data_IF_738299387711
#
_entry.id   IF_738299387711
#
_cell.length_a   1.000
_cell.length_b   1.000
_cell.length_c   1.000
_cell.angle_alpha   90.00
_cell.angle_beta   90.00
_cell.angle_gamma   90.00
#
_symmetry.space_group_name_H-M   'P 1'
#
loop_
_entity.id
_entity.type
_entity.pdbx_description
1 polymer ?
#
# COMPACT_ATOMS: atom_id res chain seq x y z
N UNK A 1 2.26 4.85 -30.89
CA UNK A 1 1.04 3.92 -30.45
C UNK A 1 1.69 4.59 -28.97
N UNK A 2 0.76 5.31 -28.01
CA UNK A 2 0.80 5.13 -26.37
C UNK A 2 0.61 3.93 -26.03
N UNK A 3 1.91 3.33 -25.18
CA UNK A 3 1.73 1.94 -25.04
C UNK A 3 1.37 2.26 -23.81
N UNK A 4 0.37 0.87 -23.85
CA UNK A 4 -0.78 0.92 -22.63
C UNK A 4 -0.11 0.78 -21.31
N UNK A 5 -0.40 1.15 -20.74
CA UNK A 5 -0.16 1.23 -19.18
C UNK A 5 -0.46 -0.50 -18.38
N UNK A 6 0.61 -1.21 -17.66
CA UNK A 6 0.25 -2.48 -17.32
C UNK A 6 -0.98 -2.44 -16.41
N UNK A 7 -1.75 -3.48 -16.61
CA UNK A 7 -3.08 -3.59 -15.26
C UNK A 7 -2.33 -4.18 -14.22
N UNK A 8 -2.28 -3.12 -13.33
CA UNK A 8 -1.65 -3.96 -12.10
C UNK A 8 -2.62 -4.91 -10.86
N UNK A 9 -2.39 -6.03 -10.36
CA UNK A 9 -3.30 -6.74 -9.84
C UNK A 9 -2.80 -7.01 -8.24
N UNK A 10 -3.48 -6.99 -7.77
CA UNK A 10 -2.87 -6.96 -5.88
C UNK A 10 -3.74 -8.20 -5.59
N UNK A 11 -2.66 -9.04 -5.59
CA UNK A 11 -2.85 -10.32 -5.02
C UNK A 11 -2.58 -10.94 -3.65
N UNK A 12 -4.34 -11.03 -3.23
CA UNK A 12 -4.20 -11.45 -1.76
C UNK A 12 -4.74 -13.22 -1.70
N UNK A 13 -4.43 -13.40 -0.35
CA UNK A 13 -4.95 -14.46 -0.28
C UNK A 13 -3.81 -14.61 1.09
N UNK A 14 -3.77 -15.90 2.25
CA UNK A 14 -2.36 -16.74 2.98
C UNK A 14 -1.08 -16.46 2.35
N UNK A 15 -0.74 -16.55 3.42
CA UNK A 15 1.41 -16.09 2.73
C UNK A 15 1.97 -17.33 3.19
N UNK A 16 0.94 -18.80 3.26
CA UNK A 16 1.27 -20.33 3.66
C UNK A 16 0.56 -21.04 2.04
N UNK A 17 1.12 -20.77 0.71
CA UNK A 17 0.72 -21.21 0.08
C UNK A 17 1.24 -20.17 -1.12
N UNK A 18 1.89 -21.71 -2.24
CA UNK A 18 2.83 -21.09 -3.41
C UNK A 18 1.60 -20.94 -4.52
N UNK A 19 0.09 -20.77 -4.40
CA UNK A 19 -0.53 -20.37 -5.78
C UNK A 19 -0.36 -19.72 -6.43
N UNK A 20 0.22 -18.13 -5.93
CA UNK A 20 0.98 -17.31 -6.91
C UNK A 20 1.75 -17.67 -7.81
N UNK A 21 3.39 -18.21 -7.63
CA UNK A 21 3.99 -18.71 -8.43
C UNK A 21 3.49 -19.31 -9.67
N UNK A 22 2.43 -20.05 -9.93
CA UNK A 22 1.77 -20.55 -11.13
C UNK A 22 1.20 -19.29 -12.18
N UNK A 23 0.65 -18.01 -11.69
CA UNK A 23 0.20 -17.15 -11.66
C UNK A 23 1.36 -16.15 -12.23
N UNK A 24 1.91 -16.49 -11.71
CA UNK A 24 2.95 -15.13 -11.92
C UNK A 24 3.69 -15.82 -13.29
N UNK A 25 4.13 -17.26 -13.51
CA UNK A 25 4.58 -17.97 -14.24
C UNK A 25 3.86 -17.38 -15.77
N UNK A 26 2.33 -17.79 -15.76
CA UNK A 26 1.71 -17.56 -16.67
C UNK A 26 2.25 -16.58 -17.62
N UNK A 27 2.21 -15.01 -16.33
CA UNK A 27 2.76 -13.81 -16.85
C UNK A 27 3.91 -13.52 -17.18
N UNK A 28 4.77 -14.55 -16.97
CA UNK A 28 6.41 -13.54 -16.83
C UNK A 28 6.83 -12.59 -17.63
N UNK A 29 6.76 -12.74 -18.69
CA UNK A 29 6.96 -11.90 -20.00
C UNK A 29 5.80 -11.18 -20.52
N UNK A 30 4.82 -10.83 -19.63
CA UNK A 30 3.53 -9.91 -20.72
C UNK A 30 3.85 -8.77 -19.34
N UNK A 31 4.47 -7.76 -20.60
CA UNK A 31 4.45 -6.30 -19.66
C UNK A 31 3.22 -5.52 -19.60
N UNK A 32 2.26 -5.96 -19.79
CA UNK A 32 0.91 -5.91 -19.74
C UNK A 32 -0.11 -6.28 -18.35
N UNK A 33 0.44 -6.71 -17.28
CA UNK A 33 0.15 -6.91 -16.22
C UNK A 33 1.62 -6.73 -15.15
N UNK A 34 1.14 -6.07 -14.00
CA UNK A 34 2.07 -6.17 -13.03
C UNK A 34 1.40 -6.13 -11.91
N UNK A 35 1.99 -7.57 -11.25
CA UNK A 35 1.69 -7.92 -10.38
C UNK A 35 2.23 -7.60 -8.69
N UNK A 36 1.66 -7.17 -7.60
CA UNK A 36 1.85 -6.39 -6.32
C UNK A 36 1.09 -7.00 -5.17
N UNK A 37 1.04 -7.01 -4.26
CA UNK A 37 0.56 -7.79 -2.91
C UNK A 37 0.99 -7.62 -1.55
N UNK A 38 0.20 -8.15 -0.36
CA UNK A 38 1.22 -8.61 1.10
C UNK A 38 2.57 -8.94 0.45
N UNK A 39 3.20 -8.87 2.15
CA UNK A 39 4.72 -9.40 1.85
C UNK A 39 4.42 -10.99 1.96
N UNK A 40 5.05 -11.27 1.36
CA UNK A 40 5.02 -12.70 1.40
C UNK A 40 5.90 -13.63 2.31
N UNK A 41 7.16 -12.82 2.29
CA UNK A 41 8.18 -13.58 3.54
C UNK A 41 7.54 -12.98 4.85
N UNK A 42 7.01 -13.98 5.71
CA UNK A 42 6.19 -14.03 6.21
C UNK A 42 6.98 -13.71 8.05
N UNK A 43 8.00 -13.65 8.17
CA UNK A 43 9.22 -13.34 9.06
C UNK A 43 9.72 -12.14 8.83
N UNK A 44 9.77 -11.74 7.79
CA UNK A 44 9.98 -10.24 6.97
C UNK A 44 8.65 -9.41 8.01
N UNK A 45 7.23 -10.00 7.36
CA UNK A 45 6.18 -9.08 7.40
C UNK A 45 5.83 -8.93 9.08
N UNK A 46 6.31 -10.20 9.79
CA UNK A 46 5.70 -10.12 11.35
C UNK A 46 7.41 -9.60 12.37
N UNK A 47 8.34 -8.91 11.24
CA UNK A 47 9.04 -8.49 11.98
C UNK A 47 9.05 -6.94 11.46
N UNK A 48 7.77 -6.42 10.62
CA UNK A 48 7.49 -4.90 10.44
C UNK A 48 6.30 -4.42 11.00
N UNK A 49 6.27 -2.97 11.47
CA UNK A 49 5.14 -2.52 12.17
C UNK A 49 5.84 -0.98 12.90
N UNK A 50 4.76 -0.84 13.41
CA UNK A 50 4.97 0.83 13.82
C UNK A 50 4.92 0.28 15.53
N UNK A 51 6.30 0.75 16.40
CA UNK A 51 6.31 1.13 17.49
C UNK A 51 5.18 0.93 18.09
N UNK A 52 4.79 0.16 19.23
CA UNK A 52 3.85 0.38 20.31
C UNK A 52 2.63 -0.23 19.34
N UNK A 53 2.34 -0.62 18.17
CA UNK A 53 1.94 -1.78 17.85
C UNK A 53 2.75 -3.32 18.55
N UNK A 54 2.17 -4.35 18.74
CA UNK A 54 2.88 -5.48 18.82
C UNK A 54 2.67 -6.25 17.78
N UNK A 55 3.22 -5.61 16.62
CA UNK A 55 3.38 -5.82 14.99
C UNK A 55 2.38 -6.69 14.21
N UNK A 56 1.51 -6.03 13.58
CA UNK A 56 1.33 -6.48 11.90
C UNK A 56 1.64 -5.69 10.96
N UNK A 57 1.95 -4.81 10.68
CA UNK A 57 3.39 -3.79 9.86
C UNK A 57 2.90 -4.07 8.49
N UNK A 58 1.30 -5.04 7.80
CA UNK A 58 1.25 -4.89 6.78
C UNK A 58 0.31 -3.67 6.40
N UNK A 59 -0.46 -2.88 7.00
CA UNK A 59 -1.29 -2.18 7.27
C UNK A 59 -1.06 -1.05 6.14
N UNK A 60 0.40 -0.06 6.02
CA UNK A 60 0.96 0.25 5.26
C UNK A 60 0.67 -0.25 3.86
N UNK A 61 2.08 -1.14 3.90
CA UNK A 61 2.01 -1.91 2.51
C UNK A 61 0.70 -2.10 1.91
N UNK A 62 -0.17 -2.37 2.50
CA UNK A 62 -1.13 -2.81 1.45
C UNK A 62 -2.30 -2.26 1.63
N UNK A 63 -2.44 -1.14 1.84
CA UNK A 63 -3.52 0.28 1.58
C UNK A 63 -2.46 1.13 0.42
N UNK A 64 -1.37 0.99 0.55
CA UNK A 64 0.12 1.68 -0.55
C UNK A 64 -0.19 0.74 -1.63
N UNK A 65 0.07 -0.47 -1.86
CA UNK A 65 -0.29 -1.33 -2.97
C UNK A 65 -1.27 -1.77 -3.53
N UNK A 66 -2.65 -2.24 -2.60
CA UNK A 66 -3.87 -1.80 -3.09
C UNK A 66 -4.55 -0.88 -3.96
N UNK A 67 -4.11 0.27 -3.09
CA UNK A 67 -4.03 1.56 -3.90
C UNK A 67 -4.39 1.90 -4.92
N UNK A 68 -2.99 1.35 -5.51
CA UNK A 68 -2.11 1.46 -7.09
C UNK A 68 -3.01 0.34 -7.74
N UNK A 69 -3.87 -0.91 -7.18
CA UNK A 69 -3.93 -1.94 -8.14
C UNK A 69 -5.53 -1.30 -9.01
N UNK A 70 -5.94 -2.00 -9.98
CA UNK A 70 -6.85 -1.94 -10.84
C UNK A 70 -7.76 -3.52 -10.66
N UNK A 71 -7.41 -4.73 -10.45
CA UNK A 71 -7.87 -5.50 -9.79
C UNK A 71 -7.55 -6.01 -8.53
N UNK A 72 -8.21 -6.11 -7.93
CA UNK A 72 -7.81 -7.02 -6.79
C UNK A 72 -8.40 -8.53 -7.09
N UNK A 73 -7.51 -9.49 -7.21
CA UNK A 73 -6.94 -10.99 -7.28
C UNK A 73 -7.45 -11.11 -5.49
N UNK A 74 -8.41 -11.76 -5.28
CA UNK A 74 -8.63 -12.43 -3.70
C UNK A 74 -9.03 -14.00 -3.90
N UNK A 75 -8.01 -14.85 -2.88
CA UNK A 75 -8.03 -15.84 -3.55
C UNK A 75 -8.32 -16.65 -1.74
N UNK A 76 -9.01 -17.64 -1.49
CA UNK A 76 -9.06 -18.40 -0.30
C UNK A 76 -8.87 -20.05 -1.02
N UNK A 77 -8.31 -20.82 -0.54
CA UNK A 77 -7.66 -21.63 -1.05
C UNK A 77 -8.29 -22.83 0.07
N UNK A 78 -8.24 -22.50 0.93
CA UNK A 78 -8.87 -23.98 1.98
C UNK A 78 -9.03 -23.07 3.43
N UNK A 79 -10.07 -23.64 4.45
CA UNK A 79 -10.00 -23.24 5.59
C UNK A 79 -9.30 -23.13 7.08
N UNK A 80 -8.55 -23.34 6.71
CA UNK A 80 -7.33 -23.65 7.47
C UNK A 80 -6.61 -22.07 7.99
N UNK A 81 -6.90 -21.01 7.69
CA UNK A 81 -6.95 -19.97 7.71
C UNK A 81 -7.67 -18.70 7.56
N UNK A 82 -8.36 -18.02 8.53
CA UNK A 82 -9.66 -17.09 8.46
C UNK A 82 -9.54 -16.15 7.55
N UNK A 83 -8.14 -16.18 6.90
CA UNK A 83 -8.39 -15.05 6.17
C UNK A 83 -8.87 -13.43 5.80
N UNK A 84 -8.95 -12.73 7.26
CA UNK A 84 -9.18 -11.83 7.69
C UNK A 84 -8.81 -10.93 6.61
N UNK A 85 -7.43 -10.44 6.46
CA UNK A 85 -7.13 -9.72 5.27
C UNK A 85 -7.75 -9.44 3.70
N UNK A 86 -7.82 -10.72 3.31
CA UNK A 86 -8.96 -10.78 2.44
C UNK A 86 -10.21 -10.13 2.31
N UNK A 87 -11.20 -10.26 3.13
CA UNK A 87 -12.20 -9.75 3.09
C UNK A 87 -12.24 -7.90 3.46
N UNK A 88 -10.76 -7.71 3.79
CA UNK A 88 -10.71 -6.44 4.29
C UNK A 88 -10.45 -5.58 3.09
N UNK A 89 -9.49 -5.81 2.39
CA UNK A 89 -8.65 -5.64 0.82
C UNK A 89 -10.02 -5.81 0.31
N UNK A 90 -11.24 -6.81 -0.19
CA UNK A 90 -12.30 -7.01 -0.94
C UNK A 90 -13.51 -5.36 -0.40
N UNK A 91 -13.41 -5.13 0.51
CA UNK A 91 -14.18 -3.90 0.91
C UNK A 91 -12.93 -2.96 0.50
N UNK A 92 -12.36 -2.48 0.88
CA UNK A 92 -11.69 -1.16 0.36
C UNK A 92 -11.45 -1.30 -1.25
N UNK A 93 -11.24 -2.44 -1.73
CA UNK A 93 -10.93 -2.41 -3.45
C UNK A 93 -12.16 -1.97 -3.86
N UNK A 94 -13.47 -2.40 -3.28
CA UNK A 94 -14.75 -2.18 -3.56
C UNK A 94 -15.26 -0.70 -3.38
N UNK A 95 -14.62 -0.21 -2.13
CA UNK A 95 -15.01 0.92 -2.30
C UNK A 95 -13.98 1.99 -2.99
N UNK A 96 -12.79 1.85 -3.16
CA UNK A 96 -12.58 2.79 -4.64
C UNK A 96 -12.53 2.14 -5.81
N UNK A 97 -13.49 1.23 -6.21
CA UNK A 97 -14.09 0.92 -7.38
C UNK A 97 -13.16 0.26 -8.45
N UNK A 98 -12.72 -0.60 -7.77
CA UNK A 98 -11.56 -1.92 -8.13
C UNK A 98 -12.14 -3.02 -8.34
N UNK A 99 -11.83 -3.78 -10.00
CA UNK A 99 -12.34 -5.14 -10.07
C UNK A 99 -11.81 -6.06 -8.79
N UNK A 100 -13.54 -6.21 -8.57
CA UNK A 100 -12.80 -7.27 -7.22
C UNK A 100 -12.76 -9.07 -8.14
N UNK A 101 -11.64 -9.63 -8.46
CA UNK A 101 -11.93 -10.99 -8.73
C UNK A 101 -11.83 -11.89 -7.70
N UNK A 102 -12.92 -12.65 -7.00
CA UNK A 102 -13.04 -13.28 -5.74
C UNK A 102 -13.00 -14.55 -6.20
N UNK A 103 -12.33 -15.54 -5.57
CA UNK A 103 -12.13 -17.32 -5.55
C UNK A 103 -12.20 -17.81 -4.49
N UNK A 104 -13.15 -19.05 -3.84
CA UNK A 104 -13.43 -19.19 -3.14
C UNK A 104 -12.80 -21.18 -3.33
N UNK A 105 -12.39 -21.55 -2.97
CA UNK A 105 -12.23 -23.30 -3.47
C UNK A 105 -12.63 -24.05 -1.61
N UNK A 106 -12.28 -23.21 -0.07
CA UNK A 106 -12.62 -23.22 0.90
C UNK A 106 -14.30 -23.24 0.98
N UNK A 107 -14.85 -24.45 0.62
CA UNK A 107 -16.26 -24.31 0.14
C UNK A 107 -17.10 -24.76 1.61
N UNK A 108 -16.16 -24.61 2.67
CA UNK A 108 -16.78 -24.68 3.93
C UNK A 108 -17.02 -23.53 4.85
N UNK A 109 -16.79 -22.54 4.11
CA UNK A 109 -16.83 -20.98 4.19
C UNK A 109 -17.14 -20.29 3.65
N UNK A 110 -18.52 -20.83 2.97
CA UNK A 110 -19.25 -20.25 1.54
C UNK A 110 -20.05 -19.31 2.30
N UNK A 111 -20.79 -19.71 3.65
CA UNK A 111 -21.78 -18.84 4.66
C UNK A 111 -20.74 -17.62 4.95
N UNK A 112 -19.53 -17.50 5.44
CA UNK A 112 -18.66 -16.83 6.20
C UNK A 112 -18.21 -15.44 4.78
N UNK A 113 -18.00 -16.36 3.99
CA UNK A 113 -17.87 -15.23 2.91
C UNK A 113 -18.65 -14.79 2.29
N UNK A 114 -19.92 -15.29 2.63
CA UNK A 114 -21.00 -14.38 1.31
C UNK A 114 -21.40 -13.50 2.14
N UNK A 115 -20.71 -13.06 2.55
CA UNK A 115 -20.85 -11.36 3.21
C UNK A 115 -19.94 -10.78 2.06
N UNK A 116 -19.17 -10.98 1.56
CA UNK A 116 -18.33 -10.21 0.74
C UNK A 116 -19.17 -10.22 -0.90
N UNK A 117 -19.80 -11.07 -1.22
CA UNK A 117 -20.83 -11.41 -2.36
C UNK A 117 -21.41 -10.04 -2.89
N UNK A 118 -21.57 -8.80 -2.30
CA UNK A 118 -22.59 -7.90 -2.42
C UNK A 118 -21.27 -6.66 -3.25
N UNK A 119 -19.94 -6.85 -2.75
CA UNK A 119 -18.56 -6.24 -3.11
C UNK A 119 -17.76 -6.51 -4.08
N UNK A 120 -17.99 -7.91 -4.18
CA UNK A 120 -17.19 -8.16 -5.73
C UNK A 120 -18.18 -8.26 -7.17
N UNK A 121 -17.14 -8.44 -8.50
CA UNK A 121 -17.71 -8.43 -9.34
C UNK A 121 -17.47 -9.32 -10.08
N UNK A 122 -16.24 -10.02 -9.86
CA UNK A 122 -16.59 -11.71 -10.43
C UNK A 122 -16.58 -12.62 -9.40
N UNK A 123 -17.04 -13.50 -9.08
CA UNK A 123 -16.89 -14.55 -8.51
C UNK A 123 -16.66 -16.17 -8.91
N UNK A 124 -15.55 -17.20 -8.72
CA UNK A 124 -15.03 -18.20 -8.86
C UNK A 124 -15.19 -19.10 -7.85
N UNK A 125 -15.26 -20.72 -8.28
CA UNK A 125 -14.83 -21.94 -7.69
C UNK A 125 -13.65 -22.40 -7.57
N UNK A 126 -12.71 -21.99 -8.79
CA UNK A 126 -11.67 -22.45 -8.64
C UNK A 126 -11.05 -21.77 -9.09
N UNK A 127 -9.08 -21.75 -8.86
CA UNK A 127 -8.23 -20.77 -9.03
C UNK A 127 -8.24 -20.60 -10.60
N UNK A 128 -8.30 -22.04 -11.31
CA UNK A 128 -8.23 -21.42 -13.10
C UNK A 128 -9.20 -21.03 -13.90
N UNK A 129 -10.72 -21.31 -13.35
CA UNK A 129 -11.24 -20.15 -13.74
C UNK A 129 -11.44 -18.66 -13.37
N UNK A 130 -10.77 -18.37 -12.22
CA UNK A 130 -10.20 -16.79 -12.04
C UNK A 130 -9.07 -16.11 -12.43
N UNK A 131 -8.21 -17.01 -13.05
CA UNK A 131 -6.74 -16.97 -13.79
C UNK A 131 -7.36 -16.64 -15.03
N UNK A 132 -8.62 -17.33 -15.58
CA UNK A 132 -8.84 -17.39 -16.94
C UNK A 132 -9.40 -16.23 -17.37
N UNK A 133 -10.25 -16.02 -16.12
CA UNK A 133 -11.19 -14.10 -15.95
C UNK A 133 -9.86 -13.28 -16.16
N UNK A 134 -9.12 -13.00 -14.98
CA UNK A 134 -8.01 -12.18 -15.52
C UNK A 134 -6.93 -11.84 -16.39
N UNK A 135 -7.24 -13.48 -17.53
CA UNK A 135 -6.74 -13.19 -18.84
C UNK A 135 -7.45 -12.46 -19.79
N UNK A 136 -9.00 -12.35 -19.74
CA UNK A 136 -9.47 -11.20 -20.40
C UNK A 136 -9.66 -9.95 -19.99
N UNK A 137 -9.59 -9.56 -18.59
CA UNK A 137 -9.03 -8.30 -18.00
C UNK A 137 -8.07 -7.73 -18.85
N UNK A 138 -6.82 -8.31 -18.29
CA UNK A 138 -5.41 -8.08 -19.23
C UNK A 138 -5.64 -7.62 -20.59
N UNK A 139 -6.22 -8.81 -21.32
CA UNK A 139 -6.55 -8.63 -22.62
C UNK A 139 -7.42 -7.33 -22.86
N UNK A 140 -8.13 -6.99 -22.15
CA UNK A 140 -9.36 -6.03 -22.51
C UNK A 140 -8.71 -4.73 -21.66
N UNK A 141 -8.01 -4.28 -20.99
CA UNK A 141 -7.72 -3.43 -20.18
C UNK A 141 -7.41 -2.18 -20.65
N UNK A 142 -7.93 -1.25 -19.74
CA UNK A 142 -8.25 0.32 -20.60
C UNK A 142 -6.88 0.98 -20.65
N UNK A 143 -6.81 2.24 -21.83
CA UNK A 143 -5.42 2.49 -21.75
C UNK A 143 -5.66 3.77 -20.45
N UNK A 144 -6.49 4.01 -20.10
CA UNK A 144 -7.08 4.72 -18.88
C UNK A 144 -7.11 4.30 -17.39
N UNK A 145 -6.75 4.75 -16.39
CA UNK A 145 -7.32 4.07 -15.04
C UNK A 145 -8.65 4.57 -15.13
N UNK A 146 -9.34 3.66 -14.24
CA UNK A 146 -10.83 4.43 -14.31
C UNK A 146 -10.65 5.59 -13.28
N UNK A 147 -11.47 6.69 -13.21
CA UNK A 147 -11.91 7.85 -11.98
C UNK A 147 -12.26 7.26 -11.26
N UNK A 148 -11.60 7.38 -10.43
CA UNK A 148 -11.93 7.41 -8.80
C UNK A 148 -12.78 8.48 -8.39
N UNK A 149 -14.03 8.30 -7.47
CA UNK A 149 -14.35 9.26 -6.71
C UNK A 149 -12.97 9.30 -5.52
N UNK A 150 -12.45 9.11 -5.28
CA UNK A 150 -11.50 8.70 -4.32
C UNK A 150 -9.69 9.65 -4.89
N UNK A 151 -9.65 10.07 -3.66
CA UNK A 151 -8.02 10.77 -4.10
C UNK A 151 -6.78 9.92 -4.20
N UNK A 152 -7.21 8.33 -4.12
CA UNK A 152 -6.22 7.39 -4.03
C UNK A 152 -7.00 6.50 -5.19
N UNK A 153 -5.69 6.19 -6.22
CA UNK A 153 -6.26 5.33 -7.95
C UNK A 153 -4.94 4.80 -8.57
N UNK A 154 -5.00 3.87 -9.49
CA UNK A 154 -3.62 3.60 -10.16
C UNK A 154 -3.45 4.77 -10.68
N UNK A 155 -1.81 5.01 -10.80
CA UNK A 155 -1.39 6.02 -11.79
C UNK A 155 -1.26 5.48 -12.82
N UNK A 156 -1.28 6.45 -13.45
CA UNK A 156 -1.00 6.47 -15.21
C UNK A 156 0.13 5.48 -15.30
N UNK A 157 1.50 5.64 -14.68
CA UNK A 157 2.84 5.12 -14.50
C UNK A 157 3.00 4.19 -13.24
N UNK A 158 3.13 3.30 -13.21
CA UNK A 158 3.49 2.60 -11.71
C UNK A 158 4.63 3.49 -11.03
N UNK A 159 4.05 3.41 -10.06
CA UNK A 159 5.46 4.60 -8.90
C UNK A 159 4.82 4.65 -7.58
N UNK A 160 5.37 5.58 -6.89
CA UNK A 160 5.41 5.94 -5.35
C UNK A 160 5.90 6.99 -5.21
N UNK A 161 4.94 8.13 -4.93
CA UNK A 161 5.06 9.17 -4.71
C UNK A 161 5.14 10.06 -3.13
N UNK A 162 6.14 10.44 -2.66
CA UNK A 162 6.19 10.50 -1.26
C UNK A 162 6.76 11.85 -1.14
N UNK A 163 5.95 12.27 0.03
CA UNK A 163 5.86 13.94 0.44
C UNK A 163 6.75 14.14 1.59
N UNK A 164 7.26 14.73 1.85
CA UNK A 164 8.73 15.15 3.01
C UNK A 164 7.81 16.40 3.59
N UNK A 165 7.83 16.61 4.99
CA UNK A 165 7.43 17.72 5.64
C UNK A 165 7.84 17.47 7.18
N UNK A 166 8.11 18.92 7.86
CA UNK A 166 8.88 18.78 8.88
C UNK A 166 9.96 19.36 9.50
N UNK A 167 10.67 18.89 10.37
CA UNK A 167 12.17 20.01 10.39
C UNK A 167 12.01 20.38 9.70
N UNK A 168 13.65 21.32 9.30
CA UNK A 168 13.92 22.27 8.39
C UNK A 168 15.46 21.67 8.05
N UNK A 169 16.18 20.39 9.34
CA UNK A 169 16.91 19.96 9.19
C UNK A 169 17.55 19.05 8.01
N UNK A 170 18.23 19.07 7.25
CA UNK A 170 18.88 18.54 6.00
C UNK A 170 19.19 17.16 5.98
N UNK A 171 19.95 16.82 7.37
CA UNK A 171 20.25 15.71 7.89
C UNK A 171 19.30 14.46 7.34
N UNK A 172 17.81 14.34 7.69
CA UNK A 172 17.29 13.75 7.71
C UNK A 172 16.47 13.45 6.12
N UNK A 173 16.16 14.77 5.16
CA UNK A 173 16.24 15.25 3.77
C UNK A 173 17.13 14.81 3.11
N UNK A 174 18.19 14.89 3.71
CA UNK A 174 19.26 14.18 2.60
C UNK A 174 19.38 12.71 2.79
N UNK A 175 19.04 12.01 3.96
CA UNK A 175 18.84 10.34 4.36
C UNK A 175 18.09 9.98 3.75
N UNK A 176 16.45 10.41 3.14
CA UNK A 176 15.53 10.19 2.51
C UNK A 176 16.13 10.11 1.30
N UNK A 177 16.69 11.57 0.61
CA UNK A 177 17.20 11.41 -0.87
C UNK A 177 17.82 10.59 -1.33
N UNK A 178 19.01 10.29 -0.44
CA UNK A 178 19.97 9.56 -0.30
C UNK A 178 19.55 7.80 -0.80
N UNK A 179 18.72 7.73 -0.26
CA UNK A 179 18.02 6.22 0.12
C UNK A 179 17.16 5.54 -1.10
N UNK A 180 16.76 6.87 -1.90
CA UNK A 180 15.72 6.32 -2.86
C UNK A 180 16.17 7.15 -4.41
N UNK A 181 17.41 7.48 -4.09
CA UNK A 181 18.34 8.26 -5.46
C UNK A 181 17.88 7.29 -6.69
N UNK A 182 18.60 6.19 -6.33
CA UNK A 182 18.43 4.78 -7.62
C UNK A 182 17.00 4.19 -7.54
N UNK A 183 15.94 4.73 -6.74
CA UNK A 183 14.53 4.17 -7.14
C UNK A 183 13.36 4.50 -7.65
N UNK A 184 13.50 3.97 -9.07
CA UNK A 184 13.12 4.73 -10.30
C UNK A 184 11.66 4.41 -10.19
N UNK A 185 10.69 3.67 -9.43
CA UNK A 185 9.72 3.77 -9.23
C UNK A 185 9.56 4.64 -8.00
N UNK A 186 10.36 5.45 -7.28
CA UNK A 186 9.74 6.51 -6.03
C UNK A 186 10.25 7.69 -6.73
N UNK A 187 9.59 8.98 -6.42
CA UNK A 187 9.51 10.08 -6.38
C UNK A 187 9.48 11.12 -5.22
N UNK A 188 10.13 11.70 -5.13
CA UNK A 188 10.70 12.73 -3.61
C UNK A 188 9.55 14.79 -4.06
N UNK A 189 9.48 14.45 -3.23
CA UNK A 189 8.76 16.10 -2.88
C UNK A 189 8.99 16.80 -1.60
N UNK A 190 9.28 17.66 -1.46
CA UNK A 190 9.49 18.70 -0.12
C UNK A 190 8.81 19.82 0.39
N UNK A 191 7.87 20.30 0.90
CA UNK A 191 6.91 21.01 1.17
C UNK A 191 6.88 22.01 0.01
N UNK A 192 6.42 21.39 -1.23
CA UNK A 192 6.35 22.50 -2.90
C UNK A 192 4.87 22.54 -2.57
N UNK A 193 4.07 22.43 -1.66
CA UNK A 193 2.55 23.24 -1.32
C UNK A 193 1.53 21.74 -1.38
N UNK A 194 0.51 22.33 -1.05
CA UNK A 194 -0.76 21.46 -0.90
C UNK A 194 -0.87 20.28 -2.04
N UNK A 195 -1.02 20.97 -3.67
CA UNK A 195 -1.10 19.92 -4.31
C UNK A 195 -0.02 18.79 -4.40
N UNK A 196 1.32 19.13 -4.13
CA UNK A 196 2.10 17.80 -3.89
C UNK A 196 1.82 17.06 -3.57
N UNK A 197 1.75 17.63 -2.02
CA UNK A 197 0.51 16.74 -0.82
C UNK A 197 -0.17 16.03 -1.33
N UNK A 198 -1.69 16.27 -1.78
CA UNK A 198 -2.45 15.88 -2.46
C UNK A 198 -2.53 14.95 -3.65
N UNK A 199 -1.39 15.16 -4.15
CA UNK A 199 -0.81 13.84 -5.69
C UNK A 199 -0.10 12.71 -5.01
N UNK A 200 0.44 13.43 -3.73
CA UNK A 200 1.31 12.06 -2.76
C UNK A 200 0.63 10.90 -2.75
N UNK A 201 0.82 9.57 -2.36
CA UNK A 201 1.10 8.35 -1.71
C UNK A 201 0.96 8.33 -0.12
N UNK A 202 1.98 8.77 0.03
CA UNK A 202 2.65 8.65 1.56
C UNK A 202 3.31 10.19 2.18
N UNK A 203 2.45 10.43 3.11
CA UNK A 203 3.19 11.96 3.77
C UNK A 203 4.03 10.96 5.04
N UNK A 204 5.69 11.73 4.80
CA UNK A 204 6.57 11.60 5.44
C UNK A 204 6.88 12.60 6.76
N UNK A 205 5.98 12.85 7.40
CA UNK A 205 5.80 13.91 8.69
C UNK A 205 7.18 13.58 9.52
N UNK A 206 8.76 14.49 9.88
CA UNK A 206 9.61 13.92 10.30
C UNK A 206 9.77 15.37 11.32
N UNK A 207 9.80 14.93 12.69
CA UNK A 207 10.67 15.96 13.58
C UNK A 207 11.85 15.46 14.06
N UNK A 208 12.70 16.05 14.29
CA UNK A 208 14.27 15.46 14.52
C UNK A 208 14.50 16.87 15.71
N UNK A 209 14.31 17.72 15.90
CA UNK A 209 14.45 18.94 17.06
C UNK A 209 13.57 19.19 18.00
N UNK A 210 14.00 19.40 19.96
CA UNK A 210 12.88 19.99 20.31
C UNK A 210 12.71 20.77 20.61
N UNK A 211 13.32 22.12 20.29
CA UNK A 211 13.01 23.30 20.08
C UNK A 211 11.74 23.77 18.96
N UNK A 212 11.53 23.65 17.75
CA UNK A 212 11.09 23.49 16.65
C UNK A 212 9.18 23.70 16.96
N UNK A 213 8.76 24.92 16.52
CA UNK A 213 7.05 24.50 16.89
C UNK A 213 6.69 24.26 14.98
N UNK A 214 6.55 22.95 15.04
CA UNK A 214 6.21 22.31 13.40
C UNK A 214 4.85 22.44 13.26
N UNK A 215 4.82 23.88 12.80
CA UNK A 215 2.83 23.81 12.61
C UNK A 215 2.85 23.31 11.20
N UNK A 216 3.90 23.70 9.92
CA UNK A 216 3.71 23.04 8.61
C UNK A 216 3.54 21.48 8.65
N UNK A 217 4.21 20.76 10.18
CA UNK A 217 3.88 18.91 9.90
C UNK A 217 2.70 19.05 10.48
N UNK A 218 2.13 19.69 11.30
CA UNK A 218 0.41 19.26 12.21
C UNK A 218 -0.47 19.67 10.70
N UNK A 219 -0.22 20.49 9.93
CA UNK A 219 -1.24 21.16 9.18
C UNK A 219 -1.20 19.98 7.58
N UNK A 220 0.15 19.68 7.95
CA UNK A 220 0.05 18.55 6.63
C UNK A 220 -0.36 17.43 6.75
N UNK A 221 0.33 16.68 8.57
CA UNK A 221 -0.83 15.29 8.49
C UNK A 221 -2.23 15.98 8.57
N UNK A 222 -2.82 16.52 8.97
CA UNK A 222 -4.40 16.88 9.34
C UNK A 222 -4.73 16.78 7.63
N UNK A 223 -4.28 17.11 6.87
CA UNK A 223 -4.38 17.88 5.29
C UNK A 223 -3.95 16.60 4.80
N UNK A 224 -3.53 15.58 4.97
CA UNK A 224 -2.88 14.08 4.34
C UNK A 224 -3.97 13.22 4.95
N UNK A 225 -4.26 13.49 5.80
CA UNK A 225 -5.69 12.65 6.52
C UNK A 225 -7.30 12.72 6.06
N UNK A 226 -7.43 13.98 5.98
CA UNK A 226 -8.39 14.47 5.40
C UNK A 226 -8.81 13.48 3.83
N UNK A 227 -7.73 13.58 3.31
CA UNK A 227 -7.35 13.03 1.80
C UNK A 227 -7.34 11.73 1.50
N UNK A 228 -7.29 10.78 2.98
CA UNK A 228 -7.41 9.64 2.91
C UNK A 228 -5.83 9.18 2.41
N UNK A 229 -4.62 10.03 2.57
CA UNK A 229 -3.35 9.61 2.48
C UNK A 229 -2.70 8.56 3.27
N UNK A 230 -1.53 7.75 3.43
CA UNK A 230 -0.46 7.10 4.29
C UNK A 230 0.03 8.57 4.89
N UNK A 231 -0.05 7.96 6.00
CA UNK A 231 0.95 9.02 7.08
C UNK A 231 1.92 8.50 7.92
N UNK A 232 3.68 8.53 7.74
CA UNK A 232 4.23 7.91 8.29
C UNK A 232 5.44 8.76 9.22
N UNK A 233 4.82 9.31 10.59
CA UNK A 233 5.27 10.12 11.46
C UNK A 233 6.64 9.32 11.98
N UNK A 234 7.66 10.46 12.15
CA UNK A 234 8.90 10.53 12.63
C UNK A 234 8.73 11.38 13.97
N UNK A 235 9.44 11.04 15.02
CA UNK A 235 9.40 11.96 16.26
C UNK A 235 10.83 11.58 16.81
N UNK A 236 11.75 12.15 16.57
CA UNK A 236 13.13 12.44 17.38
C UNK A 236 13.36 13.05 18.59
N UNK A 237 13.46 12.51 19.82
CA UNK A 237 14.17 13.85 20.82
C UNK A 237 13.08 13.28 22.04
N UNK A 238 13.56 13.64 23.21
CA UNK A 238 13.29 12.99 24.30
C UNK A 238 12.19 13.64 24.97
N UNK A 239 12.28 15.50 25.28
CA UNK A 239 11.68 15.82 26.35
C UNK A 239 10.68 17.22 26.01
N UNK A 240 10.40 17.34 24.18
CA UNK A 240 8.78 18.34 24.01
C UNK A 240 7.94 17.86 23.44
N UNK A 241 7.80 16.39 23.03
CA UNK A 241 7.03 15.24 22.21
C UNK A 241 5.72 15.47 23.02
N UNK A 242 5.36 15.68 23.50
CA UNK A 242 3.50 15.46 24.26
C UNK A 242 2.76 16.45 23.41
N UNK A 243 2.81 17.33 22.71
CA UNK A 243 2.17 18.55 21.80
C UNK A 243 2.10 17.55 20.50
N UNK A 244 3.29 16.65 20.04
CA UNK A 244 3.36 15.73 19.03
C UNK A 244 2.51 14.46 19.02
N UNK A 245 2.23 14.07 20.43
CA UNK A 245 1.75 13.12 20.63
C UNK A 245 -0.20 12.88 19.98
N UNK A 246 -0.52 13.63 19.64
CA UNK A 246 -1.50 14.07 19.06
C UNK A 246 -1.45 13.97 17.62
N UNK A 247 -0.72 13.91 17.12
CA UNK A 247 -0.51 13.26 15.66
C UNK A 247 -0.35 11.92 15.68
N UNK A 248 -0.15 11.24 16.61
CA UNK A 248 0.03 9.58 16.97
C UNK A 248 -1.15 8.93 15.96
N UNK A 249 -2.45 9.24 16.87
CA UNK A 249 -3.58 8.74 16.23
C UNK A 249 -3.99 8.93 14.55
N UNK A 250 -3.18 9.78 14.20
CA UNK A 250 -3.59 9.84 12.68
C UNK A 250 -2.31 9.29 11.96
N UNK A 251 -1.26 8.79 12.41
CA UNK A 251 -0.16 8.21 11.54
C UNK A 251 -0.80 6.84 11.50
N UNK A 252 -0.04 6.30 10.05
CA UNK A 252 -0.20 4.44 9.98
C UNK A 252 0.89 4.04 10.70
N UNK A 253 1.95 5.30 10.82
CA UNK A 253 3.00 4.56 11.73
C UNK A 253 3.64 5.84 12.17
N UNK A 254 4.43 5.45 13.63
CA UNK A 254 5.13 6.12 14.12
C UNK A 254 6.22 5.66 15.24
N UNK A 255 7.60 6.29 15.00
CA UNK A 255 8.77 5.86 15.10
C UNK A 255 9.21 7.30 15.52
N UNK A 256 10.33 6.79 16.75
CA UNK A 256 11.11 7.19 17.45
C UNK A 256 12.65 7.54 16.91
N UNK A 257 12.76 6.49 15.96
CA UNK A 257 14.33 6.59 14.97
C UNK A 257 13.76 6.37 13.91
N UNK A 258 14.30 7.38 12.84
CA UNK A 258 14.48 7.43 11.58
C UNK A 258 15.04 6.15 10.42
N UNK A 259 15.88 5.74 10.84
CA UNK A 259 15.90 4.57 10.01
C UNK A 259 15.28 3.52 10.09
N UNK A 260 14.48 3.20 11.16
CA UNK A 260 13.69 2.22 11.35
C UNK A 260 12.12 2.63 10.95
N UNK A 261 11.84 4.06 10.58
CA UNK A 261 10.83 4.73 10.26
C UNK A 261 11.26 4.51 8.60
N UNK A 262 12.68 4.76 7.84
CA UNK A 262 12.94 4.44 6.67
C UNK A 262 12.88 2.87 6.03
N UNK A 263 13.47 1.94 6.91
CA UNK A 263 13.36 0.21 6.96
C UNK A 263 11.79 -0.39 6.30
N UNK A 264 10.54 0.65 7.38
CA UNK A 264 8.90 0.03 7.54
C UNK A 264 8.62 1.04 6.14
N UNK A 265 9.41 2.14 5.47
CA UNK A 265 8.92 2.54 3.95
C UNK A 265 9.24 1.90 3.24
N UNK A 266 10.25 1.43 2.92
CA UNK A 266 10.99 0.21 2.26
C UNK A 266 10.18 -0.99 1.77
N UNK A 267 9.37 -1.34 3.35
CA UNK A 267 8.26 -2.52 3.00
C UNK A 267 7.31 -2.55 2.72
N UNK A 268 6.74 -0.94 2.65
CA UNK A 268 5.57 0.04 2.22
C UNK A 268 5.32 0.14 0.86
N UNK A 269 6.90 -0.09 0.76
CA UNK A 269 7.10 0.86 -1.06
C UNK A 269 7.51 -0.82 -1.83
N UNK A 270 7.55 -2.11 -1.28
CA UNK A 270 7.84 -3.18 -1.79
C UNK A 270 9.06 -3.34 -2.49
N UNK A 271 10.49 -2.65 -1.23
CA UNK A 271 11.58 -2.65 -2.09
C UNK A 271 12.30 -3.48 -1.15
N UNK A 272 11.89 -4.48 -1.24
CA UNK A 272 12.69 -5.80 -0.36
C UNK A 272 13.94 -6.49 -0.42
N UNK A 273 14.33 -5.89 -1.34
CA UNK A 273 16.17 -6.27 -1.72
C UNK A 273 16.99 -5.64 -0.52
N UNK A 274 16.12 -4.17 0.29
CA UNK A 274 16.67 -3.73 1.30
C UNK A 274 16.58 -4.18 3.16
N UNK A 275 15.68 -5.33 2.77
CA UNK A 275 15.54 -5.21 4.53
C UNK A 275 16.18 -6.68 4.93
#
# INVERSE_FOLDING_TARGET
MQGKRPLVVYMSSSAHSDWRDPVREAYRDDPRVRFVGPCESHGLSDAMGSPGDERPGHKLRMTQMLSKADVLLAYIPDDQYRSFNVMIEIGMAHAWGRHVLFVNEARSLDVVVGSATPYVTDSYDSLDDGVRRLSELVATAPASPPQSAFTVGPPVQFGHSVYLTGSPDSRWLDAVRDRYVDADDVSISIESGPVALAQSDIVVACRTSAEGRLFNLCVAVGYARALGKNVLFVNEGDHYSHAYDYLKPFADGCYTDLAEALRYLDYALGIEGRL
#
